data_IF_292513109198
#
_entry.id   IF_292513109198
#
_cell.length_a   1.000
_cell.length_b   1.000
_cell.length_c   1.000
_cell.angle_alpha   90.00
_cell.angle_beta   90.00
_cell.angle_gamma   90.00
#
_symmetry.space_group_name_H-M   'P 1'
#
loop_
_entity.id
_entity.type
_entity.pdbx_description
1 polymer ?
#
# COMPACT_ATOMS: atom_id res chain seq x y z
N UNK A 1 -29.93 -9.09 -1.56
CA UNK A 1 -30.35 -8.02 -2.39
C UNK A 1 -29.42 -7.78 -2.99
N UNK A 2 -27.78 -7.49 -3.11
CA UNK A 2 -27.39 -7.79 -4.62
C UNK A 2 -27.13 -8.67 -5.14
N UNK A 3 -26.81 -9.63 -5.58
CA UNK A 3 -27.38 -10.77 -6.33
C UNK A 3 -28.13 -10.43 -6.92
N UNK A 4 -29.57 -10.40 -6.15
CA UNK A 4 -31.22 -10.13 -7.41
C UNK A 4 -31.56 -8.82 -8.28
N UNK A 5 -30.06 -7.51 -7.89
CA UNK A 5 -29.97 -6.62 -8.56
C UNK A 5 -29.13 -7.05 -10.09
N UNK A 6 -28.07 -7.90 -9.38
CA UNK A 6 -27.10 -8.07 -10.90
C UNK A 6 -27.63 -9.35 -11.43
N UNK A 7 -28.56 -10.27 -11.12
CA UNK A 7 -29.16 -11.16 -11.15
C UNK A 7 -28.03 -12.28 -11.61
N UNK A 8 -27.64 -12.42 -11.05
CA UNK A 8 -25.36 -13.07 -10.73
C UNK A 8 -25.47 -13.16 -9.50
N UNK A 9 -24.83 -14.59 -9.19
CA UNK A 9 -24.25 -15.25 -7.98
C UNK A 9 -22.74 -14.32 -7.95
N UNK A 10 -22.68 -13.75 -6.58
CA UNK A 10 -21.54 -13.15 -6.33
C UNK A 10 -20.64 -14.24 -5.25
N UNK A 11 -19.25 -14.81 -5.48
CA UNK A 11 -18.46 -15.76 -5.09
C UNK A 11 -17.07 -15.04 -4.87
N UNK A 12 -16.88 -13.45 -5.36
CA UNK A 12 -15.60 -12.54 -5.61
C UNK A 12 -15.72 -11.39 -4.83
N UNK A 13 -14.83 -10.92 -3.12
CA UNK A 13 -15.61 -9.76 -2.69
C UNK A 13 -14.12 -8.84 -2.53
N UNK A 14 -14.23 -7.93 -2.85
CA UNK A 14 -13.23 -6.94 -2.21
C UNK A 14 -13.86 -6.26 -1.05
N UNK A 15 -12.82 -6.24 0.52
CA UNK A 15 -13.25 -5.86 1.34
C UNK A 15 -12.35 -4.60 1.93
N UNK A 16 -13.10 -3.59 2.29
CA UNK A 16 -12.57 -2.44 2.43
C UNK A 16 -12.60 -2.64 4.13
N UNK A 17 -11.61 -2.85 5.08
CA UNK A 17 -11.61 -2.66 6.22
C UNK A 17 -10.78 -1.43 6.85
N UNK A 18 -11.56 -1.01 8.83
CA UNK A 18 -10.65 -0.24 9.26
C UNK A 18 -10.69 -1.08 10.86
N UNK A 19 -9.68 -0.84 11.28
CA UNK A 19 -8.75 -1.90 12.31
C UNK A 19 -8.67 -1.11 13.42
N UNK A 20 -8.77 -1.29 14.77
CA UNK A 20 -7.43 -0.49 15.94
C UNK A 20 -6.38 -1.16 15.91
N UNK A 21 -6.10 -2.14 15.39
CA UNK A 21 -5.07 -3.21 14.73
C UNK A 21 -4.16 -2.90 14.01
N UNK A 22 -4.63 -2.17 13.04
CA UNK A 22 -3.59 -1.59 11.86
C UNK A 22 -2.62 -0.75 12.62
N UNK A 23 -1.31 -1.06 11.61
CA UNK A 23 -0.04 -0.39 11.73
C UNK A 23 0.64 -0.21 10.62
N UNK A 24 1.45 0.59 10.88
CA UNK A 24 2.57 1.22 9.68
C UNK A 24 3.68 0.68 9.88
N UNK A 25 4.44 0.01 9.19
CA UNK A 25 6.09 0.15 8.64
C UNK A 25 6.70 0.61 7.90
N UNK A 26 7.68 1.54 8.17
CA UNK A 26 8.40 2.01 7.46
C UNK A 26 9.71 1.29 6.94
N UNK A 27 9.70 1.32 5.67
CA UNK A 27 11.28 0.57 5.41
C UNK A 27 11.48 1.34 3.98
N UNK A 28 12.95 1.39 4.40
CA UNK A 28 14.10 2.26 3.40
C UNK A 28 14.82 1.04 2.35
N UNK A 29 14.38 1.00 1.29
CA UNK A 29 15.23 0.34 0.39
C UNK A 29 16.47 0.61 -0.40
N UNK A 30 17.73 0.63 -0.33
CA UNK A 30 18.87 1.30 -1.12
C UNK A 30 19.37 0.46 -2.38
N UNK A 31 19.80 0.40 -3.29
CA UNK A 31 20.69 -0.24 -5.06
C UNK A 31 21.45 0.77 -5.15
N UNK A 32 22.91 0.41 -4.51
CA UNK A 32 24.17 0.40 -5.32
C UNK A 32 23.72 -0.20 -6.58
N UNK A 33 24.81 0.67 -7.71
CA UNK A 33 24.63 0.29 -9.33
C UNK A 33 26.57 0.59 -9.91
N UNK A 34 26.37 -0.53 -10.14
CA UNK A 34 27.87 -0.87 -10.45
C UNK A 34 27.96 0.45 -12.17
N UNK A 35 26.59 0.18 -12.74
CA UNK A 35 26.37 0.59 -13.97
C UNK A 35 24.62 1.78 -14.05
N UNK A 36 25.06 2.95 -15.09
CA UNK A 36 23.75 3.68 -15.52
C UNK A 36 22.62 2.65 -15.62
N UNK A 37 21.24 2.61 -15.04
CA UNK A 37 20.13 1.63 -15.17
C UNK A 37 18.71 2.96 -15.44
N UNK A 38 18.11 2.70 -16.13
CA UNK A 38 16.75 3.34 -15.97
C UNK A 38 15.92 2.16 -15.15
N UNK A 39 15.46 3.42 -14.10
CA UNK A 39 14.79 3.15 -12.91
C UNK A 39 13.39 2.14 -13.43
N UNK A 40 13.05 2.37 -14.35
CA UNK A 40 12.07 0.91 -14.30
C UNK A 40 12.52 -0.65 -14.49
N UNK A 41 13.82 -0.70 -14.39
CA UNK A 41 14.36 -2.10 -14.82
C UNK A 41 15.19 -2.48 -13.32
N UNK A 42 15.03 -1.14 -12.40
CA UNK A 42 14.91 -1.50 -10.57
C UNK A 42 13.90 -1.84 -10.10
N UNK A 43 12.66 -1.33 -10.39
CA UNK A 43 11.08 -1.24 -9.75
C UNK A 43 10.85 -2.21 -9.33
N UNK A 44 11.06 -3.65 -10.20
CA UNK A 44 10.71 -5.06 -10.01
C UNK A 44 11.48 -5.95 -9.20
N UNK A 45 12.85 -5.41 -8.89
CA UNK A 45 13.81 -5.95 -8.28
C UNK A 45 13.43 -5.74 -7.07
N UNK A 46 13.07 -4.36 -6.53
CA UNK A 46 13.09 -4.13 -5.16
C UNK A 46 11.63 -4.05 -4.83
N UNK A 47 10.45 -4.43 -5.29
CA UNK A 47 9.24 -4.98 -5.13
C UNK A 47 9.48 -5.81 -4.36
N UNK A 48 10.25 -7.30 -5.42
CA UNK A 48 10.59 -8.71 -5.04
C UNK A 48 11.51 -8.77 -3.56
N UNK A 49 12.30 -8.05 -3.67
CA UNK A 49 13.05 -7.79 -2.22
C UNK A 49 12.59 -7.20 -1.09
N UNK A 50 11.43 -6.35 -1.37
CA UNK A 50 10.53 -6.02 0.01
C UNK A 50 9.44 -7.07 0.10
N UNK A 51 8.92 -7.87 -0.66
CA UNK A 51 8.09 -8.91 -0.64
C UNK A 51 8.75 -10.03 0.40
N UNK A 52 10.09 -10.28 0.03
CA UNK A 52 11.14 -10.90 0.75
C UNK A 52 11.10 -10.72 2.14
N UNK A 53 11.67 -9.01 2.70
CA UNK A 53 11.37 -8.89 4.20
C UNK A 53 10.17 -9.05 4.92
N UNK A 54 8.95 -8.79 3.54
CA UNK A 54 7.68 -8.85 4.29
C UNK A 54 7.43 -10.38 5.23
N UNK A 55 7.95 -10.97 4.06
CA UNK A 55 7.87 -12.63 4.36
C UNK A 55 8.52 -12.97 5.29
N UNK A 56 10.21 -13.09 5.76
CA UNK A 56 10.58 -13.39 6.64
C UNK A 56 10.48 -12.64 7.86
N UNK A 57 10.28 -11.38 8.19
CA UNK A 57 10.67 -10.56 8.94
C UNK A 57 9.17 -10.12 9.49
N UNK A 58 8.41 -10.10 9.04
CA UNK A 58 6.87 -9.76 9.26
C UNK A 58 5.80 -10.80 8.53
N UNK A 59 5.95 -12.27 9.06
CA UNK A 59 5.04 -13.30 8.42
C UNK A 59 3.94 -13.48 9.38
N UNK A 60 3.62 -12.41 10.29
CA UNK A 60 2.17 -12.31 11.27
C UNK A 60 1.34 -11.14 10.61
N UNK A 61 1.89 -10.54 9.59
CA UNK A 61 1.13 -9.79 9.35
C UNK A 61 0.50 -9.90 7.69
N UNK A 62 -0.95 -9.38 7.38
CA UNK A 62 -0.67 -9.38 6.10
C UNK A 62 -1.27 -7.94 5.70
N UNK A 63 -0.20 -7.44 4.59
CA UNK A 63 0.10 -6.46 3.68
C UNK A 63 -0.95 -5.77 3.14
N UNK A 64 -1.47 -4.57 3.23
CA UNK A 64 -2.66 -4.79 2.36
C UNK A 64 -2.64 -3.57 1.09
N UNK A 65 -1.52 -2.43 1.71
CA UNK A 65 -1.11 -1.71 0.80
C UNK A 65 0.65 -1.06 0.93
N UNK A 66 1.42 -0.66 -0.19
CA UNK A 66 2.63 -0.38 -0.70
C UNK A 66 2.64 1.19 -0.79
N UNK A 67 2.72 1.96 -0.05
CA UNK A 67 3.09 3.40 -0.29
C UNK A 67 4.03 3.84 -0.79
N UNK A 68 4.73 4.77 -1.87
CA UNK A 68 5.99 4.87 -1.49
C UNK A 68 6.29 6.26 -1.29
N UNK A 69 6.95 6.33 -0.17
CA UNK A 69 6.87 7.54 0.52
C UNK A 69 7.78 8.91 -0.44
N UNK A 70 9.15 8.35 -0.72
CA UNK A 70 10.30 9.27 -1.26
C UNK A 70 10.94 8.13 -1.79
N UNK A 71 11.49 8.81 -3.62
CA UNK A 71 12.54 8.19 -4.23
C UNK A 71 13.79 9.17 -4.54
N UNK A 72 14.47 8.67 -4.27
CA UNK A 72 16.18 9.45 -4.30
C UNK A 72 16.82 9.04 -5.08
N UNK A 73 17.73 9.77 -6.09
CA UNK A 73 18.44 8.90 -7.10
C UNK A 73 19.80 9.64 -6.81
N UNK A 74 21.14 9.19 -6.68
CA UNK A 74 22.24 9.42 -6.63
C UNK A 74 22.75 10.11 -6.00
N UNK A 75 21.51 10.33 -4.91
CA UNK A 75 21.60 11.09 -3.38
C UNK A 75 21.63 12.29 -3.04
N UNK A 76 20.90 13.09 -4.68
CA UNK A 76 20.54 14.28 -4.48
C UNK A 76 19.42 14.82 -5.03
N UNK A 77 18.61 14.01 -6.08
CA UNK A 77 17.47 13.93 -6.68
C UNK A 77 16.16 13.16 -6.22
N UNK A 78 15.11 13.70 -5.61
CA UNK A 78 14.14 13.71 -4.48
C UNK A 78 12.67 13.59 -5.21
N UNK A 79 12.27 12.56 -5.46
CA UNK A 79 10.68 12.29 -5.89
C UNK A 79 10.06 11.85 -4.75
N UNK A 80 9.05 12.58 -4.57
CA UNK A 80 7.33 11.97 -4.25
C UNK A 80 6.68 11.21 -4.73
N UNK A 81 7.11 10.91 -5.91
CA UNK A 81 6.16 9.92 -6.95
C UNK A 81 7.30 9.44 -7.76
N UNK A 82 6.59 8.10 -8.44
CA UNK A 82 7.49 7.25 -8.71
C UNK A 82 8.40 7.90 -10.55
N UNK A 83 9.68 8.38 -10.75
CA UNK A 83 10.14 9.08 -11.66
C UNK A 83 10.36 8.02 -12.95
N UNK A 84 9.12 7.27 -13.58
CA UNK A 84 9.41 6.54 -14.78
C UNK A 84 10.49 6.48 -15.66
N UNK A 85 10.90 7.72 -16.65
CA UNK A 85 12.03 7.85 -16.87
C UNK A 85 12.83 8.31 -16.63
N UNK A 86 13.71 8.35 -15.54
CA UNK A 86 14.67 8.80 -15.02
C UNK A 86 15.56 7.79 -15.25
N UNK A 87 17.22 8.29 -14.97
CA UNK A 87 17.87 7.26 -15.40
C UNK A 87 18.74 7.02 -13.66
N UNK A 88 19.46 6.12 -13.37
CA UNK A 88 19.98 5.96 -12.17
C UNK A 88 21.09 5.60 -12.31
N UNK A 89 22.41 6.78 -12.11
CA UNK A 89 24.28 6.28 -12.28
C UNK A 89 24.49 5.98 -10.57
N UNK A 90 24.48 5.93 -9.80
CA UNK A 90 25.01 5.62 -8.47
C UNK A 90 24.07 4.33 -8.34
N UNK A 91 23.19 5.41 -7.52
CA UNK A 91 22.51 4.49 -6.61
C UNK A 91 20.88 4.96 -6.38
N UNK A 92 20.34 4.05 -5.81
CA UNK A 92 18.52 4.18 -6.06
C UNK A 92 18.10 4.10 -4.42
N UNK A 93 17.69 5.02 -3.83
CA UNK A 93 16.90 4.58 -2.54
C UNK A 93 15.44 5.45 -2.64
N UNK A 94 15.01 4.22 -1.81
CA UNK A 94 13.16 4.12 -2.43
C UNK A 94 12.68 3.76 -1.05
N UNK A 95 12.20 5.19 0.13
CA UNK A 95 11.99 4.60 1.43
C UNK A 95 10.12 4.72 1.02
N UNK A 96 9.52 3.33 1.64
CA UNK A 96 8.50 2.87 1.20
C UNK A 96 7.22 2.95 2.73
N UNK A 97 6.28 2.95 2.68
CA UNK A 97 5.46 3.24 3.85
C UNK A 97 4.06 1.82 3.33
N UNK A 98 4.42 0.91 4.45
CA UNK A 98 3.07 -0.36 4.66
C UNK A 98 2.36 -0.21 5.64
N UNK A 99 0.99 -0.60 4.74
CA UNK A 99 -0.06 -0.70 5.58
C UNK A 99 -0.45 -2.09 5.70
N UNK A 100 -0.01 -2.34 7.26
CA UNK A 100 -0.56 -3.81 7.79
C UNK A 100 -2.05 -4.16 8.55
N UNK A 101 -2.50 -5.38 8.42
CA UNK A 101 -3.13 -6.45 9.70
C UNK A 101 -2.53 -7.49 9.96
N UNK A 102 -2.87 -7.33 11.34
CA UNK A 102 -2.70 -8.85 11.55
C UNK A 102 -3.19 -10.12 10.73
N UNK A 103 -2.17 -11.24 10.19
CA UNK A 103 -2.95 -12.09 9.75
C UNK A 103 -3.89 -13.15 10.44
N UNK A 104 -3.70 -13.20 12.19
CA UNK A 104 -5.01 -13.93 12.63
C UNK A 104 -6.38 -13.18 12.66
N UNK A 105 -6.43 -11.53 12.72
CA UNK A 105 -7.61 -10.85 12.27
C UNK A 105 -8.17 -11.53 10.76
N UNK A 106 -6.88 -11.14 9.90
CA UNK A 106 -7.68 -11.72 8.71
C UNK A 106 -8.18 -13.16 8.16
N UNK A 107 -7.35 -13.85 8.60
CA UNK A 107 -8.15 -14.93 8.69
C UNK A 107 -8.83 -15.66 9.41
N UNK A 108 -9.31 -14.89 10.91
CA UNK A 108 -10.75 -14.62 11.34
C UNK A 108 -12.14 -13.91 10.54
N UNK A 109 -11.74 -13.17 9.69
CA UNK A 109 -12.45 -12.60 8.84
C UNK A 109 -12.81 -13.67 7.65
N UNK A 110 -11.80 -14.08 6.59
CA UNK A 110 -12.21 -15.10 5.64
C UNK A 110 -13.03 -15.91 5.80
N UNK A 111 -12.72 -16.88 7.55
CA UNK A 111 -13.18 -17.84 7.86
C UNK A 111 -15.35 -17.68 7.99
N UNK A 112 -15.31 -16.33 8.14
CA UNK A 112 -16.75 -15.88 8.41
C UNK A 112 -17.05 -15.79 7.03
N UNK A 113 -16.66 -15.53 5.70
CA UNK A 113 -17.21 -15.16 4.77
C UNK A 113 -17.59 -16.72 3.77
N UNK A 114 -16.04 -17.09 3.91
CA UNK A 114 -16.12 -18.55 3.62
C UNK A 114 -17.24 -19.53 3.77
N UNK A 115 -18.02 -19.25 4.73
CA UNK A 115 -19.39 -19.85 5.60
C UNK A 115 -20.61 -19.27 4.50
N UNK A 116 -20.50 -18.38 3.97
CA UNK A 116 -21.50 -17.75 2.99
C UNK A 116 -21.50 -18.01 1.52
N UNK A 117 -19.97 -18.71 1.08
CA UNK A 117 -19.39 -19.33 0.21
C UNK A 117 -18.99 -17.82 -0.86
N UNK A 118 -18.49 -16.87 0.48
CA UNK A 118 -17.94 -15.80 -0.51
C UNK A 118 -16.49 -15.91 -0.02
N UNK A 119 -15.69 -15.83 -0.89
CA UNK A 119 -13.87 -15.49 -1.52
C UNK A 119 -13.72 -14.23 -1.13
N UNK A 120 -12.64 -13.27 -0.53
CA UNK A 120 -12.22 -12.13 0.07
C UNK A 120 -11.00 -12.32 -1.12
N UNK A 121 -10.92 -11.22 -2.42
CA UNK A 121 -9.99 -11.50 -3.44
C UNK A 121 -8.79 -10.30 -2.17
N UNK A 122 -9.18 -9.76 -2.30
CA UNK A 122 -8.17 -8.43 -1.85
C UNK A 122 -8.72 -7.48 -0.02
N UNK A 123 -8.05 -7.21 0.71
CA UNK A 123 -8.09 -6.55 1.65
C UNK A 123 -7.60 -5.15 1.63
N UNK A 124 -8.25 -3.98 1.58
CA UNK A 124 -7.30 -2.59 2.02
C UNK A 124 -8.35 -1.91 2.90
N UNK A 125 -7.62 -1.16 3.40
CA UNK A 125 -6.96 -0.09 4.75
C UNK A 125 -8.17 0.78 4.00
N UNK A 126 -9.36 0.84 5.05
CA UNK A 126 -10.67 2.09 4.47
C UNK A 126 -10.15 3.17 4.55
N UNK A 127 -9.30 3.72 5.62
CA UNK A 127 -8.65 5.53 5.69
C UNK A 127 -7.73 5.87 4.80
N UNK A 128 -7.38 4.50 4.11
CA UNK A 128 -5.92 4.72 2.80
C UNK A 128 -6.99 5.20 1.53
N UNK A 129 -7.79 3.94 1.41
CA UNK A 129 -8.85 4.20 -0.01
C UNK A 129 -9.69 5.43 0.40
N UNK A 130 -10.24 5.81 1.40
CA UNK A 130 -11.19 7.47 1.29
C UNK A 130 -10.35 8.15 0.92
N UNK A 131 -8.87 8.62 1.65
CA UNK A 131 -8.02 9.74 1.67
C UNK A 131 -7.39 9.59 0.14
N UNK A 132 -7.44 8.41 -0.68
CA UNK A 132 -6.92 8.77 -1.95
C UNK A 132 -8.14 8.44 -3.01
N UNK A 133 -9.22 8.61 -2.52
CA UNK A 133 -10.46 9.60 -3.34
C UNK A 133 -10.76 10.68 -3.23
N UNK A 134 -10.81 11.37 -2.03
CA UNK A 134 -10.71 12.59 -1.67
C UNK A 134 -9.37 13.68 -2.15
N UNK A 135 -8.31 13.05 -2.35
CA UNK A 135 -6.95 13.92 -3.00
C UNK A 135 -7.31 14.18 -4.27
N UNK A 136 -7.88 13.08 -5.08
CA UNK A 136 -7.84 13.30 -6.42
C UNK A 136 -8.58 14.37 -6.92
N UNK A 137 -9.94 14.59 -6.29
CA UNK A 137 -10.72 16.05 -6.39
C UNK A 137 -10.36 17.14 -6.01
N UNK A 138 -9.27 17.34 -5.47
CA UNK A 138 -8.64 18.61 -4.91
C UNK A 138 -7.37 18.86 -5.49
N UNK A 139 -7.47 20.07 -6.11
CA UNK A 139 -6.49 20.93 -7.29
C UNK A 139 -5.39 21.57 -6.19
N UNK A 140 -5.65 21.44 -4.67
CA UNK A 140 -4.36 22.25 -3.90
C UNK A 140 -3.03 21.11 -4.25
N UNK A 141 -1.98 21.48 -3.86
CA UNK A 141 -0.06 21.06 -4.22
C UNK A 141 -0.12 20.86 -2.31
N UNK A 142 -1.24 20.59 -1.42
CA UNK A 142 -0.54 20.17 -0.31
C UNK A 142 -1.75 20.09 0.08
N UNK A 143 -2.22 18.62 0.63
CA UNK A 143 -3.49 18.41 1.62
C UNK A 143 -2.96 17.15 2.85
N UNK A 144 -4.01 17.29 4.11
CA UNK A 144 -3.80 16.87 4.91
C UNK A 144 -5.32 16.05 4.94
N UNK A 145 -5.50 14.89 5.05
CA UNK A 145 -6.81 13.66 4.93
C UNK A 145 -6.82 13.27 6.48
N UNK A 146 -7.73 13.45 7.45
CA UNK A 146 -7.70 13.40 8.47
C UNK A 146 -9.03 12.53 8.81
N UNK A 147 -9.02 11.15 8.60
CA UNK A 147 -10.29 10.03 9.31
C UNK A 147 -10.04 10.04 10.89
N UNK A 148 -10.74 10.45 11.23
CA UNK A 148 -11.67 10.13 12.65
C UNK A 148 -12.51 9.41 13.13
N UNK A 149 -12.28 8.26 13.83
CA UNK A 149 -12.61 7.24 14.02
C UNK A 149 -12.84 6.84 15.61
N UNK A 150 -13.64 6.05 15.95
CA UNK A 150 -13.91 5.88 17.52
C UNK A 150 -12.51 4.98 18.48
N UNK A 151 -11.95 4.20 18.17
CA UNK A 151 -10.92 3.57 18.43
C UNK A 151 -9.88 4.19 17.86
N UNK A 152 -9.24 4.67 16.75
CA UNK A 152 -8.22 4.53 16.16
C UNK A 152 -8.19 6.30 15.37
N UNK A 153 -7.76 7.29 15.15
CA UNK A 153 -7.10 8.13 13.92
C UNK A 153 -6.29 8.15 13.36
N UNK A 154 -6.63 8.14 11.59
CA UNK A 154 -5.59 8.31 10.42
C UNK A 154 -5.28 9.42 10.34
N UNK A 155 -3.64 10.02 9.94
CA UNK A 155 -4.17 11.23 8.90
C UNK A 155 -2.57 10.65 7.83
N UNK A 156 -3.25 11.41 7.14
CA UNK A 156 -2.56 11.23 5.77
C UNK A 156 -1.80 12.47 5.31
N UNK A 157 -0.84 12.93 4.74
CA UNK A 157 -0.13 14.04 4.05
C UNK A 157 -0.56 13.53 2.35
N UNK A 158 -0.42 14.49 1.70
CA UNK A 158 -0.46 14.56 0.34
C UNK A 158 0.39 15.85 -0.42
N UNK A 159 1.21 15.64 -1.26
CA UNK A 159 1.67 16.34 -2.36
C UNK A 159 1.62 16.09 -3.17
N UNK A 160 1.57 17.17 -4.35
CA UNK A 160 1.40 16.78 -6.00
C UNK A 160 2.78 17.24 -6.72
#
# INVERSE_FOLDING_TARGET
KAEKKFSDHIEDIVLILDSAELFTIDISLTKNLDRSSKINKLYEPLILELDQIIKSHYDKYYLSHIIMDKCIIDDEKIFEEFPKDKTVDNNLKIDFKLICFPKLFIKKIRDEFIKFNLNIINIFCSSYIKSQSYVKKLSENKTSFLDVGLRRSSIFFFRK
#
